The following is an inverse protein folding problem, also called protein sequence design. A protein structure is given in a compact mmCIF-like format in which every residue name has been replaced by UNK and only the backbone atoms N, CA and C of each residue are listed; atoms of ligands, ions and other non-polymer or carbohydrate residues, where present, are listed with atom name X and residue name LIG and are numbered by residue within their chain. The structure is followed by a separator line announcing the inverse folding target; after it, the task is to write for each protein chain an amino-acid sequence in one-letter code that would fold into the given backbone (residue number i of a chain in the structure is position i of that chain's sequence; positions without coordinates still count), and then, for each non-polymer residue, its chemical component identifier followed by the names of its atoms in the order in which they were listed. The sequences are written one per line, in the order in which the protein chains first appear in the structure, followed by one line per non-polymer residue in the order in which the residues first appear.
data_IF_871388658170
#
_entry.id   IF_871388658170
#
_cell.length_a   1.000
_cell.length_b   1.000
_cell.length_c   1.000
_cell.angle_alpha   90.00
_cell.angle_beta   90.00
_cell.angle_gamma   90.00
#
_symmetry.space_group_name_H-M   'P 1'
#
loop_
_entity.id
_entity.type
_entity.pdbx_description
1 polymer ?
#
# COMPACT_ATOMS: atom_id res chain seq x y z
N UNK A 1 3.72 5.23 5.70
CA UNK A 1 3.03 4.63 6.29
C UNK A 1 2.59 3.28 6.16
N UNK A 2 2.78 2.78 7.13
CA UNK A 2 1.93 1.37 6.83
C UNK A 2 0.89 1.39 7.85
N UNK A 3 -0.63 0.66 6.98
CA UNK A 3 -1.29 0.69 7.72
C UNK A 3 -2.29 -0.18 7.53
N UNK A 4 -2.49 -1.12 8.93
CA UNK A 4 -3.67 -1.75 8.77
C UNK A 4 -5.13 -1.60 9.16
N UNK A 5 -5.91 -1.98 8.06
CA UNK A 5 -7.53 -1.91 8.32
C UNK A 5 -7.88 -3.26 8.55
N UNK A 6 -8.60 -3.25 9.72
CA UNK A 6 -9.28 -4.08 10.36
C UNK A 6 -10.98 -3.91 10.12
N UNK A 7 -11.50 -5.32 9.31
CA UNK A 7 -12.79 -4.94 8.94
C UNK A 7 -13.68 -5.88 10.22
N UNK A 8 -14.61 -5.94 11.11
CA UNK A 8 -14.92 -7.20 12.07
C UNK A 8 -16.70 -6.50 12.66
N UNK A 9 -17.23 -7.64 12.82
CA UNK A 9 -18.56 -7.04 13.77
C UNK A 9 -18.47 -6.72 15.51
N UNK A 10 -16.79 -6.53 15.73
CA UNK A 10 -16.72 -6.34 17.10
C UNK A 10 -17.09 -7.67 18.68
N UNK A 11 -18.00 -8.26 18.17
CA UNK A 11 -17.98 -9.61 18.52
C UNK A 11 -17.61 -10.71 19.24
N UNK A 12 -16.13 -10.50 18.69
CA UNK A 12 -15.20 -11.18 19.39
C UNK A 12 -14.21 -10.54 21.27
N UNK A 13 -13.95 -11.56 21.93
CA UNK A 13 -13.53 -11.07 22.98
C UNK A 13 -11.54 -11.36 22.88
N UNK A 14 -10.88 -10.80 23.01
CA UNK A 14 -9.57 -11.00 22.42
C UNK A 14 -8.85 -11.59 24.41
N UNK A 15 -8.15 -12.51 24.29
CA UNK A 15 -7.23 -13.07 25.21
C UNK A 15 -5.69 -11.60 25.09
N UNK A 16 -5.86 -11.39 26.63
CA UNK A 16 -4.82 -10.81 27.55
C UNK A 16 -3.35 -10.89 26.76
N UNK A 17 -2.81 -12.45 26.29
CA UNK A 17 -1.93 -13.08 25.42
C UNK A 17 -1.85 -12.39 24.28
N UNK A 18 -3.15 -12.28 23.55
CA UNK A 18 -3.37 -11.75 22.49
C UNK A 18 -3.07 -10.21 22.44
N UNK A 19 -4.07 -9.78 23.40
CA UNK A 19 -3.24 -8.23 22.92
C UNK A 19 -2.21 -7.72 23.58
N UNK A 20 -1.47 -8.30 24.43
CA UNK A 20 0.40 -8.08 24.27
C UNK A 20 0.92 -8.12 23.14
N UNK A 21 0.38 -9.79 22.35
CA UNK A 21 0.86 -9.58 20.71
C UNK A 21 0.74 -8.81 19.67
N UNK A 22 -0.82 -8.35 19.81
CA UNK A 22 -0.80 -7.08 18.92
C UNK A 22 -0.08 -5.69 19.80
N UNK A 23 0.03 -5.54 20.77
CA UNK A 23 0.64 -4.25 21.44
C UNK A 23 1.77 -4.06 21.18
N UNK A 24 2.77 -5.25 20.91
CA UNK A 24 4.33 -5.20 21.14
C UNK A 24 4.92 -5.56 19.35
N UNK A 25 3.66 -6.04 18.43
CA UNK A 25 3.34 -6.14 17.09
C UNK A 25 3.55 -4.88 16.58
N UNK A 26 1.91 -4.16 16.56
CA UNK A 26 2.32 -2.46 15.66
C UNK A 26 3.54 -1.36 16.99
N UNK A 27 3.75 -1.83 17.97
CA UNK A 27 4.63 -0.94 18.27
C UNK A 27 6.04 -0.93 17.84
N UNK A 28 6.45 -2.20 18.01
CA UNK A 28 7.49 -2.86 17.05
C UNK A 28 7.51 -2.41 15.71
N UNK A 29 6.37 -2.10 14.65
CA UNK A 29 6.29 -2.38 13.44
C UNK A 29 6.06 -0.76 12.99
N UNK A 30 5.71 -0.29 13.69
CA UNK A 30 5.24 1.65 13.34
C UNK A 30 4.10 1.33 12.57
N UNK A 31 3.03 0.80 12.86
CA UNK A 31 1.86 0.46 12.37
C UNK A 31 0.92 1.40 12.64
N UNK A 32 -0.26 2.13 11.58
CA UNK A 32 -1.49 2.78 12.23
C UNK A 32 -2.69 1.78 12.32
N UNK A 33 -3.26 1.70 12.91
CA UNK A 33 -4.63 0.46 12.83
C UNK A 33 -5.87 1.50 12.53
N UNK A 34 -6.65 1.33 11.32
CA UNK A 34 -7.82 1.59 10.84
C UNK A 34 -8.99 0.22 11.44
N UNK A 35 -9.96 0.68 11.77
CA UNK A 35 -10.58 -0.21 12.13
C UNK A 35 -12.34 0.22 11.67
N UNK A 36 -13.17 -0.42 10.85
CA UNK A 36 -14.23 -0.61 10.75
C UNK A 36 -15.20 -1.65 11.11
N UNK A 37 -15.60 -0.81 12.29
CA UNK A 37 -16.61 -1.88 13.10
C UNK A 37 -17.88 -1.66 12.00
N UNK A 38 -18.53 -3.19 11.74
CA UNK A 38 -19.76 -3.39 11.22
C UNK A 38 -20.85 -3.58 12.10
N UNK A 39 -21.66 -2.95 11.96
CA UNK A 39 -22.80 -3.22 12.83
C UNK A 39 -24.57 -2.82 11.99
N UNK A 40 -25.12 -3.74 13.23
CA UNK A 40 -26.40 -3.86 12.10
C UNK A 40 -27.25 -2.42 12.57
N UNK A 41 -27.93 -2.08 11.94
CA UNK A 41 -28.76 -0.66 12.11
C UNK A 41 -29.47 -0.56 13.22
N UNK A 42 -29.26 0.82 14.37
CA UNK A 42 -29.81 0.49 15.29
C UNK A 42 -28.79 -0.21 16.68
N UNK A 43 -27.94 -0.95 16.27
CA UNK A 43 -26.64 -1.09 17.35
C UNK A 43 -26.31 -0.52 17.84
N UNK A 44 -25.60 -1.31 19.14
CA UNK A 44 -24.76 -0.37 20.18
C UNK A 44 -23.54 0.75 19.26
N UNK A 45 -23.50 2.08 19.75
CA UNK A 45 -22.23 2.51 18.90
C UNK A 45 -20.78 2.18 20.09
N UNK A 46 -20.09 2.48 19.54
CA UNK A 46 -18.84 2.35 19.86
C UNK A 46 -18.47 3.64 20.35
N UNK A 47 -18.80 4.91 19.60
CA UNK A 47 -18.86 6.28 20.05
C UNK A 47 -19.45 6.88 20.98
N UNK A 48 -20.66 5.99 21.63
CA UNK A 48 -21.77 5.89 22.68
C UNK A 48 -20.76 6.31 24.06
N UNK A 49 -20.96 7.35 24.12
CA UNK A 49 -20.26 8.20 25.57
C UNK A 49 -21.12 8.05 26.92
N UNK A 50 -22.08 7.54 26.64
CA UNK A 50 -23.40 8.02 27.71
C UNK A 50 -23.44 6.10 27.91
N UNK A 51 -23.36 5.68 27.67
CA UNK A 51 -23.26 3.78 27.85
C UNK A 51 -22.40 3.35 28.75
N UNK A 52 -23.49 3.34 29.67
CA UNK A 52 -22.96 2.67 31.28
C UNK A 52 -23.56 1.10 31.24
N UNK A 53 -22.58 0.16 31.31
CA UNK A 53 -23.32 -1.54 31.18
C UNK A 53 -24.03 -1.41 32.76
N UNK A 54 -25.07 -2.45 32.56
CA UNK A 54 -26.20 -2.47 34.04
C UNK A 54 -25.34 -2.88 35.28
N UNK A 55 -25.43 -3.01 36.31
CA UNK A 55 -24.62 -3.61 37.49
C UNK A 55 -24.40 -5.09 37.65
N UNK A 56 -23.43 -5.35 37.37
CA UNK A 56 -22.81 -6.68 37.40
C UNK A 56 -22.81 -7.23 36.09
N UNK A 57 -23.34 -6.74 34.96
CA UNK A 57 -23.16 -6.90 33.33
C UNK A 57 -21.55 -6.37 33.09
N UNK A 58 -20.80 -7.53 32.10
CA UNK A 58 -19.99 -7.32 31.27
C UNK A 58 -19.99 -6.09 30.68
N UNK A 59 -18.75 -5.43 30.15
CA UNK A 59 -18.40 -4.21 28.88
C UNK A 59 -18.71 -4.97 27.83
N UNK A 60 -19.94 -4.69 26.77
CA UNK A 60 -19.71 -5.26 25.72
C UNK A 60 -18.82 -5.60 24.57
N UNK A 61 -18.53 -6.48 24.19
CA UNK A 61 -17.19 -6.72 23.43
C UNK A 61 -16.52 -5.90 22.25
N UNK A 62 -17.88 -5.17 21.88
CA UNK A 62 -17.05 -4.06 20.77
C UNK A 62 -16.69 -2.82 21.41
N UNK A 63 -17.09 -2.60 23.09
CA UNK A 63 -16.67 -1.19 23.43
C UNK A 63 -15.41 -1.36 24.31
N UNK A 64 -15.36 -2.64 24.62
CA UNK A 64 -14.18 -3.32 24.86
C UNK A 64 -12.91 -3.68 24.13
N UNK A 65 -13.13 -4.11 23.10
CA UNK A 65 -12.37 -3.88 22.12
C UNK A 65 -11.71 -2.56 21.49
N UNK A 66 -12.50 -1.29 21.82
CA UNK A 66 -12.73 -0.20 21.16
C UNK A 66 -11.33 0.66 22.24
N UNK A 67 -12.41 0.21 23.43
CA UNK A 67 -11.27 0.96 24.58
C UNK A 67 -9.88 0.25 24.73
N UNK A 68 -9.71 -1.05 24.55
CA UNK A 68 -8.38 -1.62 24.43
C UNK A 68 -7.28 -1.17 23.22
N UNK A 69 -7.94 -0.83 21.72
CA UNK A 69 -7.43 -0.31 20.55
C UNK A 69 -7.19 1.24 21.23
N UNK A 70 -7.72 1.86 21.44
CA UNK A 70 -7.27 3.23 22.11
C UNK A 70 -6.40 3.53 22.76
N UNK A 71 -5.75 2.45 23.88
CA UNK A 71 -4.83 1.95 24.79
C UNK A 71 -3.37 1.57 24.31
N UNK A 72 -3.59 1.51 22.76
CA UNK A 72 -2.04 1.26 22.07
C UNK A 72 -1.26 2.43 21.56
N UNK A 73 0.30 2.29 21.67
CA UNK A 73 0.46 4.17 21.37
C UNK A 73 0.46 4.27 20.19
N UNK A 74 -0.05 3.19 19.20
CA UNK A 74 -0.06 3.55 17.28
C UNK A 74 -1.30 4.63 17.55
N UNK A 75 -1.40 5.26 15.88
CA UNK A 75 -2.13 6.15 15.52
C UNK A 75 -3.59 4.81 14.97
N UNK A 76 -4.28 4.71 16.09
CA UNK A 76 -5.76 4.49 15.86
C UNK A 76 -6.66 5.35 15.52
N UNK A 77 -7.52 4.96 14.30
CA UNK A 77 -8.74 5.73 14.10
C UNK A 77 -9.84 4.25 13.88
N UNK A 78 -11.22 4.85 14.78
CA UNK A 78 -12.15 4.08 14.66
C UNK A 78 -13.59 4.82 13.46
N UNK A 79 -14.19 3.32 12.70
CA UNK A 79 -15.46 4.11 12.17
C UNK A 79 -16.35 2.89 12.12
N UNK A 80 -17.21 3.56 12.11
CA UNK A 80 -18.84 2.80 12.27
C UNK A 80 -19.42 2.44 10.64
N UNK A 81 -19.65 1.56 10.34
CA UNK A 81 -20.76 1.29 8.97
C UNK A 81 -21.90 0.40 9.49
N UNK A 82 -22.80 0.99 8.83
CA UNK A 82 -23.99 0.04 9.11
C UNK A 82 -24.84 0.11 7.50
N UNK A 83 -24.12 0.41 6.93
CA UNK A 83 -24.75 0.09 5.09
C UNK A 83 -23.38 0.53 4.26
N UNK A 84 -24.22 -0.14 3.46
CA UNK A 84 -22.49 0.02 2.24
C UNK A 84 -22.18 1.37 1.55
N UNK A 85 -23.02 2.29 1.61
CA UNK A 85 -22.44 3.92 1.19
C UNK A 85 -21.19 4.22 2.98
N UNK A 86 -22.04 3.50 3.83
CA UNK A 86 -20.93 4.19 4.91
C UNK A 86 -19.62 3.51 4.95
N UNK A 87 -19.76 2.47 4.63
CA UNK A 87 -18.13 1.74 4.35
C UNK A 87 -17.21 2.38 3.45
N UNK A 88 -18.05 2.85 2.09
CA UNK A 88 -17.29 3.43 0.86
C UNK A 88 -16.76 4.69 1.72
N UNK A 89 -17.67 5.32 2.33
CA UNK A 89 -17.14 6.76 2.59
C UNK A 89 -16.14 6.18 4.10
N UNK A 90 -16.03 5.26 4.63
CA UNK A 90 -14.57 4.96 5.69
C UNK A 90 -13.80 4.79 5.12
N UNK A 91 -13.71 3.81 3.76
CA UNK A 91 -12.50 3.46 3.00
C UNK A 91 -12.11 5.07 1.92
N UNK A 92 -12.98 5.96 1.80
CA UNK A 92 -12.60 6.72 1.23
C UNK A 92 -11.51 7.65 1.78
N UNK A 93 -12.30 7.81 3.34
CA UNK A 93 -11.89 8.84 4.46
C UNK A 93 -10.20 8.22 4.50
N UNK A 94 -10.20 7.28 4.57
CA UNK A 94 -8.62 6.10 5.43
C UNK A 94 -7.83 6.25 3.54
N UNK A 95 -8.45 6.15 2.50
CA UNK A 95 -7.87 6.64 0.72
C UNK A 95 -7.18 8.02 1.17
N UNK A 96 -8.13 9.07 1.81
CA UNK A 96 -7.56 10.30 1.75
C UNK A 96 -6.84 10.78 2.63
N UNK A 97 -6.48 9.79 3.53
CA UNK A 97 -5.72 10.23 5.11
C UNK A 97 -4.10 9.72 4.44
N UNK A 98 -3.90 8.27 4.08
CA UNK A 98 -2.96 7.48 3.81
C UNK A 98 -2.26 7.76 2.36
N UNK A 99 -3.08 8.61 1.61
CA UNK A 99 -2.41 8.75 0.05
C UNK A 99 -0.97 9.75 0.03
N UNK A 100 0.00 8.12 0.74
CA UNK A 100 1.10 8.49 0.51
C UNK A 100 1.84 8.47 -1.03
N UNK A 101 2.98 9.03 -1.56
CA UNK A 101 3.13 8.49 -3.17
C UNK A 101 3.98 7.90 -2.76
N UNK A 102 3.79 6.12 -3.63
CA UNK A 102 4.20 5.09 -3.70
C UNK A 102 5.66 5.72 -4.85
N UNK A 103 6.92 5.93 -4.17
CA UNK A 103 7.89 6.20 -4.79
C UNK A 103 8.23 4.98 -5.23
N UNK A 104 8.57 4.49 -6.44
CA UNK A 104 9.59 3.00 -7.46
C UNK A 104 10.81 3.42 -7.68
N UNK A 105 11.75 3.15 -7.44
CA UNK A 105 12.53 3.19 -8.36
C UNK A 105 13.00 2.18 -9.60
N UNK A 106 12.29 3.08 -10.84
CA UNK A 106 12.83 2.14 -11.99
C UNK A 106 14.17 1.84 -12.47
N UNK A 107 14.62 1.01 -12.54
CA UNK A 107 16.06 1.02 -12.97
C UNK A 107 15.75 0.19 -14.69
N UNK A 108 15.79 1.86 -14.97
CA UNK A 108 15.56 1.86 -17.02
C UNK A 108 16.81 1.36 -17.46
N UNK A 109 17.01 0.04 -17.95
CA UNK A 109 18.38 -1.24 -18.15
C UNK A 109 18.33 -0.18 -19.89
N UNK A 110 19.84 -0.19 -19.88
CA UNK A 110 20.73 0.61 -21.71
C UNK A 110 20.38 1.41 -21.86
N UNK A 111 21.67 2.42 -21.97
CA UNK A 111 22.08 3.17 -23.34
C UNK A 111 21.88 2.49 -24.38
N UNK A 112 21.06 3.63 -25.32
CA UNK A 112 20.84 3.20 -26.38
C UNK A 112 21.88 2.71 -27.47
N UNK A 113 22.88 1.83 -27.21
CA UNK A 113 24.00 2.30 -28.28
C UNK A 113 23.54 1.92 -30.09
N UNK A 114 22.60 1.71 -30.19
CA UNK A 114 22.09 0.93 -31.31
C UNK A 114 22.45 1.82 -32.46
N UNK A 115 22.57 3.00 -32.12
CA UNK A 115 22.90 4.08 -33.11
C UNK A 115 24.62 4.64 -33.75
N UNK A 116 25.37 4.30 -32.76
CA UNK A 116 26.78 3.72 -32.56
C UNK A 116 27.23 2.42 -33.15
N UNK A 117 26.17 1.56 -33.00
CA UNK A 117 26.54 0.18 -34.01
C UNK A 117 26.17 0.55 -35.29
N UNK A 118 25.33 0.98 -35.68
CA UNK A 118 25.19 1.51 -37.18
C UNK A 118 25.53 2.23 -37.82
N UNK A 119 26.23 3.26 -36.97
CA UNK A 119 27.11 4.44 -37.82
C UNK A 119 28.19 3.28 -37.98
N UNK A 120 29.03 2.71 -37.18
CA UNK A 120 30.31 1.86 -37.38
C UNK A 120 30.03 1.05 -38.44
N UNK A 121 28.95 -0.04 -38.67
CA UNK A 121 28.75 -0.72 -39.93
C UNK A 121 28.25 0.40 -41.13
N UNK A 122 27.74 1.32 -41.22
CA UNK A 122 27.86 2.28 -42.41
C UNK A 122 29.20 2.63 -42.57
N UNK A 123 30.15 2.96 -41.49
CA UNK A 123 31.67 3.19 -42.23
C UNK A 123 32.31 2.01 -42.76
N UNK A 124 31.87 0.86 -42.28
CA UNK A 124 32.55 -0.49 -42.72
C UNK A 124 32.70 -1.00 -44.15
N UNK A 125 31.23 -1.16 -44.23
CA UNK A 125 29.83 -0.67 -46.09
C UNK A 125 30.79 0.38 -46.75
N UNK A 126 30.95 1.39 -46.74
CA UNK A 126 31.86 2.62 -47.03
C UNK A 126 33.18 2.25 -47.39
N UNK A 127 33.72 1.88 -46.38
CA UNK A 127 34.87 0.99 -46.57
C UNK A 127 35.55 0.70 -47.23
N UNK A 128 34.70 -0.65 -47.46
CA UNK A 128 34.71 -1.99 -48.48
C UNK A 128 34.09 -1.34 -49.53
N UNK A 129 32.96 -0.65 -49.85
CA UNK A 129 32.92 0.27 -51.25
C UNK A 129 33.35 1.16 -52.01
N UNK A 130 34.21 1.91 -51.22
CA UNK A 130 35.63 2.78 -51.81
C UNK A 130 36.87 1.81 -52.58
N UNK A 131 37.11 0.36 -51.45
CA UNK A 131 38.22 -0.44 -52.06
C UNK A 131 37.89 -0.97 -52.95
N UNK A 132 36.93 -1.16 -53.35
CA UNK A 132 36.09 -2.01 -54.62
C UNK A 132 35.84 -0.99 -55.40
N UNK A 133 35.79 0.19 -55.41
CA UNK A 133 35.44 1.05 -56.40
C UNK A 133 37.32 1.51 -57.35
N UNK A 134 37.83 1.16 -56.31
CA UNK A 134 39.69 1.38 -56.41
C UNK A 134 40.02 -0.07 -57.58
N UNK A 135 39.77 -0.52 -57.50
CA UNK A 135 39.71 -2.25 -57.35
C UNK A 135 38.79 -2.01 -59.07
N UNK A 136 38.18 -1.68 -59.19
CA UNK A 136 37.66 -1.26 -60.76
C UNK A 136 38.44 -0.78 -62.06
N UNK A 137 39.40 0.40 -60.82
CA UNK A 137 40.22 1.10 -61.75
C UNK A 137 41.50 0.80 -62.48
N UNK A 138 41.70 -0.41 -61.67
CA UNK A 138 42.88 -0.96 -62.01
C UNK A 138 42.98 -1.98 -63.72
N UNK A 139 41.82 -2.32 -63.92
CA UNK A 139 41.79 -3.05 -65.11
C UNK A 139 41.33 -2.16 -66.19
N UNK A 140 41.14 -0.98 -66.48
CA UNK A 140 41.35 -0.18 -67.88
C UNK A 140 42.71 0.57 -68.34
N UNK A 141 43.64 0.21 -67.85
CA UNK A 141 45.24 0.25 -68.08
C UNK A 141 45.75 -0.58 -69.11
N UNK A 142 45.19 -1.39 -69.81
CA UNK A 142 46.49 -2.19 -70.58
C UNK A 142 45.90 -2.19 -71.85
#
# INVERSE_FOLDING_TARGET
SRAIILISDGAGRISADVQQKVRDWLDRMDIGLYWIVLKQPGGLSIFDETFVPKEDEPLPPVIALHEYFQTLKTSFHAYEADDPDSLAKAIADINQKEKKPIIYLEKIPGKNYTQHCFMLAALMIALLLGVKYLEVRTWHSA
#
